data_IF_144821015224
#
_entry.id   IF_144821015224
#
_cell.length_a   1.000
_cell.length_b   1.000
_cell.length_c   1.000
_cell.angle_alpha   90.00
_cell.angle_beta   90.00
_cell.angle_gamma   90.00
#
_symmetry.space_group_name_H-M   'P 1'
#
loop_
_entity.id
_entity.type
_entity.pdbx_description
1 polymer ?
#
# COMPACT_ATOMS: atom_id res chain seq x y z
N UNK A 1 15.44 -7.66 -11.46
CA UNK A 1 13.46 -7.41 -11.84
C UNK A 1 13.96 -5.69 -12.32
N UNK A 2 12.91 -5.54 -12.68
CA UNK A 2 12.90 -4.32 -13.37
C UNK A 2 11.82 -3.26 -12.72
N UNK A 3 11.20 -4.10 -12.07
CA UNK A 3 9.93 -3.38 -11.05
C UNK A 3 10.46 -3.74 -9.97
N UNK A 4 10.69 -2.45 -8.89
CA UNK A 4 10.28 -2.97 -7.65
C UNK A 4 9.27 -2.07 -6.56
N UNK A 5 9.18 -2.73 -5.44
CA UNK A 5 8.14 -1.69 -4.82
C UNK A 5 9.10 -0.19 -4.12
N UNK A 6 8.68 0.78 -4.37
CA UNK A 6 8.64 1.67 -3.86
C UNK A 6 8.97 1.91 -2.29
N UNK A 7 10.09 2.41 -1.69
CA UNK A 7 10.51 2.67 -0.30
C UNK A 7 11.31 4.14 -0.17
N UNK A 8 11.18 4.57 -1.13
CA UNK A 8 11.41 6.40 -0.87
C UNK A 8 10.27 7.30 -0.25
N UNK A 9 10.58 8.26 0.38
CA UNK A 9 10.14 9.03 0.83
C UNK A 9 9.77 10.19 0.17
N UNK A 10 8.38 10.49 0.18
CA UNK A 10 8.18 12.06 -1.35
C UNK A 10 8.43 12.81 -0.56
N UNK A 11 8.61 14.28 -0.89
CA UNK A 11 8.35 15.66 -0.67
C UNK A 11 7.70 16.30 0.77
N UNK A 12 6.78 15.50 1.39
CA UNK A 12 6.23 15.41 2.85
C UNK A 12 6.04 14.51 3.97
N UNK A 13 7.76 13.59 3.67
CA UNK A 13 8.21 12.53 4.68
C UNK A 13 7.36 11.64 4.76
N UNK A 14 6.57 10.98 3.75
CA UNK A 14 5.84 10.26 3.58
C UNK A 14 6.11 8.72 2.72
N UNK A 15 5.64 7.73 2.80
CA UNK A 15 6.53 6.71 2.00
C UNK A 15 5.02 6.49 0.82
N UNK A 16 4.96 6.77 -0.26
CA UNK A 16 4.42 5.87 -1.09
C UNK A 16 3.45 4.37 -0.65
N UNK A 17 4.32 3.43 -0.13
CA UNK A 17 4.08 2.04 0.02
C UNK A 17 3.63 2.15 1.77
N UNK A 18 2.40 1.84 2.04
CA UNK A 18 2.16 1.87 3.35
C UNK A 18 1.88 0.34 4.00
N UNK A 19 2.33 -0.61 3.29
CA UNK A 19 2.24 -1.97 3.81
C UNK A 19 3.69 -2.53 3.80
N UNK A 20 3.56 -2.83 5.21
CA UNK A 20 4.77 -3.15 6.03
C UNK A 20 4.98 -4.90 5.49
N UNK A 21 6.97 -4.90 5.87
CA UNK A 21 7.04 -6.70 5.42
C UNK A 21 6.26 -7.60 6.70
N UNK A 22 6.02 -8.81 6.43
CA UNK A 22 5.70 -9.43 7.66
C UNK A 22 6.79 -9.98 8.43
N UNK A 23 8.01 -9.93 8.17
CA UNK A 23 9.17 -10.17 8.43
C UNK A 23 10.34 -8.69 8.00
N UNK A 24 11.14 -8.29 8.68
CA UNK A 24 12.48 -7.75 8.18
C UNK A 24 12.98 -8.16 6.94
N UNK A 25 12.88 -9.29 6.37
CA UNK A 25 13.72 -9.47 5.75
C UNK A 25 12.46 -10.64 4.52
N UNK A 26 11.37 -10.37 4.99
CA UNK A 26 10.20 -11.11 4.24
C UNK A 26 9.86 -10.52 3.29
N UNK A 27 8.54 -11.38 2.94
CA UNK A 27 7.56 -10.66 1.19
C UNK A 27 7.07 -9.53 2.24
N UNK A 28 7.06 -8.25 1.20
CA UNK A 28 5.34 -7.84 1.20
C UNK A 28 4.36 -8.67 1.47
N UNK A 29 3.51 -8.45 2.51
CA UNK A 29 2.26 -9.81 2.45
C UNK A 29 0.98 -8.39 2.59
N UNK A 30 -0.06 -9.00 2.06
CA UNK A 30 -0.97 -8.51 2.94
C UNK A 30 -1.99 -9.63 2.60
N UNK A 31 -3.10 -9.94 4.10
CA UNK A 31 -3.44 -11.17 4.37
C UNK A 31 -5.17 -10.88 4.69
N UNK A 32 -5.64 -11.83 3.82
CA UNK A 32 -7.04 -11.16 4.21
C UNK A 32 -8.23 -12.62 5.21
N UNK A 33 -8.58 -12.04 5.91
CA UNK A 33 -9.63 -12.91 6.97
C UNK A 33 -10.77 -13.45 6.38
N UNK A 34 -11.54 -14.33 6.87
CA UNK A 34 -12.48 -14.83 6.08
C UNK A 34 -13.89 -14.30 5.89
N UNK A 35 -13.97 -12.65 6.57
CA UNK A 35 -15.14 -11.32 5.70
C UNK A 35 -13.81 -11.02 5.00
N UNK A 36 -13.12 -11.11 4.04
CA UNK A 36 -12.14 -9.95 3.32
C UNK A 36 -11.56 -8.97 3.90
N UNK A 37 -11.27 -8.84 4.91
CA UNK A 37 -10.69 -8.20 5.45
C UNK A 37 -9.30 -8.17 5.57
N UNK A 38 -8.26 -7.03 5.17
CA UNK A 38 -6.72 -6.82 5.19
C UNK A 38 -6.43 -6.97 7.14
N UNK A 39 -5.82 -7.91 7.13
CA UNK A 39 -5.57 -8.40 8.48
C UNK A 39 -4.25 -8.58 8.80
N UNK A 40 -3.62 -8.50 10.31
CA UNK A 40 -2.22 -8.85 10.35
C UNK A 40 -2.13 -10.39 11.26
N UNK A 41 -3.27 -10.79 11.45
CA UNK A 41 -3.31 -11.92 12.17
C UNK A 41 -4.62 -12.10 11.55
N UNK A 42 -4.99 -14.18 11.41
CA UNK A 42 -6.41 -14.59 11.31
C UNK A 42 -7.37 -13.88 11.80
N UNK A 43 -7.24 -13.94 13.09
CA UNK A 43 -8.32 -13.75 14.33
C UNK A 43 -8.87 -12.04 14.52
N UNK A 44 -7.85 -11.01 14.08
CA UNK A 44 -8.52 -9.69 13.52
C UNK A 44 -9.38 -9.75 13.27
N UNK A 45 -10.77 -8.93 13.91
CA UNK A 45 -11.93 -8.67 13.26
C UNK A 45 -11.88 -7.45 12.37
N UNK A 46 -12.88 -7.12 11.47
CA UNK A 46 -12.70 -5.77 10.52
C UNK A 46 -12.60 -4.43 11.08
N UNK A 47 -13.18 -4.38 12.32
CA UNK A 47 -13.34 -3.43 13.10
C UNK A 47 -12.22 -2.70 14.03
N UNK A 48 -11.43 -3.74 14.13
CA UNK A 48 -10.19 -3.62 15.26
C UNK A 48 -9.04 -3.44 14.24
N UNK A 49 -8.98 -3.52 13.18
CA UNK A 49 -7.97 -2.88 12.27
C UNK A 49 -8.29 -0.99 12.17
N UNK A 50 -8.11 -0.83 13.36
CA UNK A 50 -8.56 0.66 13.38
C UNK A 50 -6.99 1.92 12.59
N UNK A 51 -6.02 1.22 11.87
CA UNK A 51 -5.07 2.22 10.96
C UNK A 51 -4.82 1.73 10.08
N UNK A 52 -5.52 0.43 9.54
CA UNK A 52 -4.77 -0.84 8.29
C UNK A 52 -5.80 -0.75 7.41
N UNK A 53 -7.28 -0.60 7.20
CA UNK A 53 -8.00 -0.55 6.07
C UNK A 53 -7.84 -0.04 5.09
N UNK A 54 -6.87 0.58 4.60
CA UNK A 54 -6.25 1.10 3.58
C UNK A 54 -4.79 1.01 3.34
N UNK A 55 -4.28 -0.26 3.19
CA UNK A 55 -3.08 -0.83 2.50
C UNK A 55 -2.99 0.39 1.12
N UNK A 56 -1.41 0.69 0.58
CA UNK A 56 -1.13 0.87 -0.43
C UNK A 56 0.55 0.17 -0.95
N UNK A 57 0.36 -0.66 -1.67
CA UNK A 57 1.62 -1.49 -2.57
C UNK A 57 2.12 -0.53 -4.10
N UNK A 58 3.23 0.49 -3.34
CA UNK A 58 3.57 1.45 -5.25
C UNK A 58 4.81 0.51 -5.44
N UNK A 59 4.80 0.70 -6.99
CA UNK A 59 5.84 -0.31 -7.75
C UNK A 59 6.23 1.33 -8.42
N UNK A 60 7.57 1.22 -8.56
CA UNK A 60 8.83 1.75 -9.58
C UNK A 60 9.51 1.25 -10.50
N UNK A 61 9.40 1.48 -11.68
CA UNK A 61 10.62 1.09 -12.33
C UNK A 61 11.54 1.35 -11.90
N UNK A 62 13.49 0.53 -11.63
CA UNK A 62 14.62 0.95 -11.79
C UNK A 62 15.24 1.91 -11.84
N UNK A 63 15.03 1.99 -13.23
CA UNK A 63 14.98 2.88 -14.57
C UNK A 63 14.56 3.71 -15.65
N UNK A 64 12.99 3.45 -14.99
CA UNK A 64 12.10 4.58 -15.75
C UNK A 64 11.61 6.27 -14.65
N UNK A 65 12.73 6.39 -14.18
CA UNK A 65 12.10 7.51 -13.41
C UNK A 65 11.30 7.38 -12.45
N UNK A 66 10.38 8.67 -12.24
CA UNK A 66 9.94 8.92 -10.95
C UNK A 66 8.49 8.39 -11.45
N UNK A 67 7.76 7.73 -12.15
CA UNK A 67 6.78 7.05 -12.47
C UNK A 67 6.17 6.07 -11.81
N UNK A 68 5.17 6.17 -10.66
CA UNK A 68 4.70 4.70 -9.59
C UNK A 68 3.56 4.60 -10.43
N UNK A 69 3.36 3.13 -10.13
CA UNK A 69 1.71 2.35 -10.02
C UNK A 69 2.16 1.96 -8.96
N UNK A 70 0.44 2.10 -8.60
CA UNK A 70 0.00 1.50 -7.15
C UNK A 70 -1.24 0.67 -6.92
N UNK A 71 -1.02 -0.08 -6.34
CA UNK A 71 -2.63 -0.80 -5.80
C UNK A 71 -2.76 -0.49 -4.33
N UNK A 72 -4.24 -0.02 -4.46
CA UNK A 72 -4.68 0.68 -3.22
C UNK A 72 -5.56 -0.79 -2.08
N UNK A 73 -5.59 -1.16 -0.90
CA UNK A 73 -6.24 -2.23 -0.67
C UNK A 73 -6.85 -1.65 0.18
N UNK A 74 -8.72 -1.92 0.00
CA UNK A 74 -9.65 -1.43 1.36
C UNK A 74 -10.63 -2.70 1.29
N UNK A 75 -10.87 -2.33 2.55
CA UNK A 75 -11.95 -3.35 3.08
C UNK A 75 -13.30 -2.21 3.10
N UNK A 76 -13.14 -1.01 3.04
CA UNK A 76 -14.12 -0.06 3.42
C UNK A 76 -15.32 -0.18 1.80
N UNK A 77 -13.81 -0.08 0.72
CA UNK A 77 -14.06 -0.09 -0.69
C UNK A 77 -14.45 -1.22 -1.32
N UNK A 78 -14.68 -2.69 -0.66
CA UNK A 78 -14.60 -3.93 -0.61
C UNK A 78 -13.68 -4.04 -2.19
N UNK A 79 -12.59 -3.77 -2.70
CA UNK A 79 -12.17 -4.01 -4.04
C UNK A 79 -10.59 -3.49 -3.46
N UNK A 80 -9.51 -3.99 -4.21
CA UNK A 80 -8.21 -3.66 -5.15
C UNK A 80 -8.61 -2.47 -6.18
N UNK A 81 -7.83 -1.13 -5.86
CA UNK A 81 -7.99 -0.31 -6.97
C UNK A 81 -6.44 -0.31 -7.45
N UNK A 82 -6.27 0.17 -8.89
CA UNK A 82 -5.14 0.40 -9.36
C UNK A 82 -5.12 1.72 -9.40
N UNK A 83 -4.07 2.39 -9.16
CA UNK A 83 -3.56 4.24 -9.11
C UNK A 83 -2.26 4.40 -9.83
N UNK A 84 -2.07 5.22 -10.12
CA UNK A 84 -1.11 6.49 -10.73
C UNK A 84 -0.50 7.02 -9.96
N UNK A 85 0.85 8.01 -10.51
CA UNK A 85 1.44 8.89 -9.66
C UNK A 85 0.52 10.37 -10.18
N UNK A 86 0.22 11.18 -8.98
CA UNK A 86 -0.55 12.25 -9.62
C UNK A 86 0.32 13.28 -9.10
N UNK A 87 -0.12 14.88 -9.54
CA UNK A 87 0.71 15.92 -9.19
C UNK A 87 0.47 16.48 -7.95
N UNK A 88 -0.70 16.12 -7.16
CA UNK A 88 -0.97 16.66 -6.13
C UNK A 88 -1.32 15.11 -5.27
N UNK A 89 -0.75 15.54 -3.81
CA UNK A 89 -0.70 14.24 -2.67
C UNK A 89 -2.65 14.31 -2.41
N UNK A 90 -3.13 12.90 -1.79
CA UNK A 90 -4.13 12.89 -1.66
C UNK A 90 -4.00 13.06 0.18
N UNK A 91 -5.30 12.81 0.88
CA UNK A 91 -5.83 13.43 2.08
C UNK A 91 -4.72 12.52 2.82
N UNK A 92 -3.45 11.83 2.37
CA UNK A 92 -3.33 10.63 3.29
C UNK A 92 -1.53 11.23 2.63
N UNK A 93 -1.36 12.08 2.37
CA UNK A 93 0.13 12.94 1.25
C UNK A 93 0.85 11.92 0.74
N UNK A 94 -0.27 11.25 0.06
CA UNK A 94 0.29 10.26 -1.05
C UNK A 94 0.49 10.77 -2.44
N UNK A 95 1.26 10.47 -3.00
CA UNK A 95 1.24 11.58 -4.59
C UNK A 95 0.63 9.98 -5.60
N UNK A 96 0.70 9.01 -5.23
CA UNK A 96 -0.12 7.45 -5.81
C UNK A 96 -1.38 7.22 -5.33
N UNK A 97 -2.38 7.88 -6.19
CA UNK A 97 -3.61 6.57 -5.81
C UNK A 97 -4.61 6.33 -6.97
#
# INVERSE_FOLDING_TARGET
PNVIIDQSKNDKDKYETSIVRDTPTGPWRVQFNYQGCPVRKPTNQCGQTSIQALGRVTLRSKNGGEYRRCVIISTLLGAMRKGENHSKADRTKKYCY
#
